data_IF_117312676811
#
_entry.id   IF_117312676811
#
_cell.length_a   1.000
_cell.length_b   1.000
_cell.length_c   1.000
_cell.angle_alpha   90.00
_cell.angle_beta   90.00
_cell.angle_gamma   90.00
#
_symmetry.space_group_name_H-M   'P 1'
#
loop_
_entity.id
_entity.type
_entity.pdbx_description
1 polymer ?
#
# COMPACT_ATOMS: atom_id res chain seq x y z
N UNK A 1 40.58 -69.54 -10.03
CA UNK A 1 40.58 -68.56 -8.29
C UNK A 1 41.51 -67.03 -8.21
N UNK A 2 40.45 -66.41 -8.52
CA UNK A 2 40.54 -64.91 -7.67
C UNK A 2 39.24 -63.90 -8.29
N UNK A 3 38.62 -63.67 -6.99
CA UNK A 3 37.55 -62.79 -7.02
C UNK A 3 37.88 -61.51 -7.08
N UNK A 4 36.79 -60.69 -7.95
CA UNK A 4 36.25 -59.19 -8.17
C UNK A 4 35.67 -58.68 -7.10
N UNK A 5 36.20 -58.23 -6.40
CA UNK A 5 35.70 -57.30 -4.89
C UNK A 5 34.32 -56.49 -6.11
N UNK A 6 33.06 -56.44 -5.27
CA UNK A 6 32.03 -55.70 -5.44
C UNK A 6 32.30 -54.20 -4.88
N UNK A 7 32.38 -53.11 -5.56
CA UNK A 7 32.10 -51.74 -4.79
C UNK A 7 31.03 -51.27 -5.62
N UNK A 8 29.95 -51.44 -4.60
CA UNK A 8 28.92 -50.53 -4.59
C UNK A 8 28.89 -49.18 -4.46
N UNK A 9 29.20 -48.03 -4.83
CA UNK A 9 29.58 -46.89 -4.58
C UNK A 9 27.77 -46.04 -5.01
N UNK A 10 27.03 -46.19 -3.66
CA UNK A 10 25.83 -45.41 -3.01
C UNK A 10 26.13 -43.75 -3.18
N UNK A 11 25.63 -43.52 -4.30
CA UNK A 11 25.52 -41.93 -4.38
C UNK A 11 24.52 -41.26 -3.51
N UNK A 12 24.76 -40.61 -2.30
CA UNK A 12 23.44 -40.34 -1.47
C UNK A 12 22.93 -38.72 -2.00
N UNK A 13 21.90 -38.99 -2.70
CA UNK A 13 21.30 -37.72 -3.01
C UNK A 13 20.96 -37.14 -1.79
N UNK A 14 21.59 -36.06 -1.02
CA UNK A 14 21.02 -34.64 -0.28
C UNK A 14 20.25 -33.87 -0.90
N UNK A 15 18.37 -34.11 -1.49
CA UNK A 15 17.89 -33.42 -1.56
C UNK A 15 17.41 -31.93 -0.54
N UNK A 16 18.44 -31.06 -0.74
CA UNK A 16 18.05 -29.78 -0.21
C UNK A 16 16.42 -29.11 -0.38
N UNK A 17 15.55 -29.43 0.59
CA UNK A 17 14.41 -28.39 0.91
C UNK A 17 14.51 -27.48 0.94
N UNK A 18 14.94 -26.85 0.01
CA UNK A 18 14.48 -25.04 0.51
C UNK A 18 13.13 -24.83 0.79
N UNK A 19 12.43 -24.95 2.16
CA UNK A 19 11.20 -24.26 2.78
C UNK A 19 11.68 -22.31 2.01
N UNK A 20 10.79 -21.92 0.68
CA UNK A 20 10.48 -20.61 0.77
C UNK A 20 9.62 -20.86 1.43
N UNK A 21 9.77 -20.06 2.37
CA UNK A 21 8.88 -18.92 3.82
C UNK A 21 8.62 -18.00 2.69
N UNK A 22 7.54 -18.69 1.84
CA UNK A 22 6.00 -17.94 1.31
C UNK A 22 5.40 -17.12 2.76
N UNK A 23 6.18 -15.96 3.46
CA UNK A 23 5.11 -15.19 3.74
C UNK A 23 3.87 -15.31 3.46
N UNK A 24 2.69 -16.05 4.51
CA UNK A 24 1.32 -15.95 3.90
C UNK A 24 0.85 -14.30 4.47
N UNK A 25 0.71 -13.65 3.09
CA UNK A 25 -0.16 -12.42 3.34
C UNK A 25 -0.90 -12.05 4.15
N UNK A 26 -0.45 -11.49 5.09
CA UNK A 26 -1.69 -11.73 6.49
C UNK A 26 -2.96 -11.37 5.57
N UNK A 27 -3.97 -12.22 6.05
CA UNK A 27 -5.79 -11.93 5.87
C UNK A 27 -6.27 -10.91 6.37
N UNK A 28 -6.64 -9.98 5.61
CA UNK A 28 -7.62 -8.33 5.94
C UNK A 28 -8.53 -8.87 6.47
N UNK A 29 -8.92 -8.76 8.03
CA UNK A 29 -10.45 -8.46 8.36
C UNK A 29 -10.69 -6.73 8.41
N UNK A 30 -11.60 -6.92 7.43
CA UNK A 30 -12.62 -6.24 6.69
C UNK A 30 -14.23 -5.77 7.73
N UNK A 31 -14.06 -4.98 8.25
CA UNK A 31 -15.31 -4.65 8.77
C UNK A 31 -16.08 -3.58 8.56
N UNK A 32 -17.45 -3.34 8.60
CA UNK A 32 -18.50 -2.23 7.95
C UNK A 32 -18.07 -1.20 8.20
N UNK A 33 -17.77 0.14 8.12
CA UNK A 33 -17.23 1.68 7.96
C UNK A 33 -17.67 1.95 6.91
N UNK A 34 -17.83 3.77 7.32
CA UNK A 34 -18.13 4.85 5.96
C UNK A 34 -16.77 5.54 5.92
N UNK A 35 -16.86 5.66 4.61
CA UNK A 35 -16.01 6.52 4.03
C UNK A 35 -16.13 8.10 4.10
N UNK A 36 -15.40 8.90 4.52
CA UNK A 36 -15.38 10.65 4.59
C UNK A 36 -14.78 11.59 3.61
N UNK A 37 -14.54 12.24 3.54
CA UNK A 37 -13.40 13.24 3.03
C UNK A 37 -13.82 14.25 4.01
N UNK A 38 -12.68 15.47 3.97
CA UNK A 38 -12.67 16.66 4.90
C UNK A 38 -13.36 17.81 4.28
N UNK A 39 -14.44 18.47 4.34
CA UNK A 39 -14.83 19.43 4.05
C UNK A 39 -16.13 18.95 3.15
N UNK A 40 -17.09 17.42 2.87
CA UNK A 40 -17.68 17.22 2.37
C UNK A 40 -18.59 16.32 3.41
N UNK A 41 -20.27 16.64 3.28
CA UNK A 41 -21.21 16.07 4.41
C UNK A 41 -21.20 14.25 4.20
N UNK A 42 -20.79 14.11 2.57
CA UNK A 42 -21.16 12.69 2.28
C UNK A 42 -19.92 11.53 3.03
N UNK A 43 -20.83 10.21 3.56
CA UNK A 43 -20.72 9.65 3.83
C UNK A 43 -20.67 8.11 3.08
N UNK A 44 -19.60 7.00 2.88
CA UNK A 44 -19.81 5.89 1.71
C UNK A 44 -20.05 5.05 2.66
N UNK A 45 -20.89 3.83 2.59
CA UNK A 45 -20.69 2.68 3.26
C UNK A 45 -19.31 1.79 2.41
N UNK A 46 -19.01 1.45 3.00
CA UNK A 46 -17.45 0.14 2.72
C UNK A 46 -16.98 -0.71 3.78
N UNK A 47 -16.16 -1.66 3.56
CA UNK A 47 -15.41 -2.37 4.35
C UNK A 47 -14.51 -1.85 4.46
N UNK A 48 -13.94 -1.44 5.56
CA UNK A 48 -12.59 -1.43 6.18
C UNK A 48 -11.70 -2.30 6.74
N UNK A 49 -10.41 -2.39 6.70
CA UNK A 49 -9.49 -2.93 7.02
C UNK A 49 -7.84 -2.43 7.06
N UNK A 50 -6.72 -3.48 7.65
CA UNK A 50 -5.56 -2.89 7.31
C UNK A 50 -5.03 -3.81 7.07
N UNK A 51 -3.76 -3.81 6.67
CA UNK A 51 -2.57 -4.45 6.55
C UNK A 51 -0.98 -4.05 6.87
N UNK A 52 -0.49 -4.45 8.17
CA UNK A 52 0.83 -4.58 7.82
C UNK A 52 2.12 -5.20 7.50
N UNK A 53 2.91 -4.18 7.58
CA UNK A 53 4.23 -4.27 6.49
C UNK A 53 5.44 -3.92 7.17
N UNK A 54 6.59 -4.60 6.42
CA UNK A 54 7.66 -3.83 6.97
C UNK A 54 7.72 -3.17 5.72
N UNK A 55 8.25 -1.37 6.64
CA UNK A 55 8.46 -0.22 5.55
C UNK A 55 9.34 -0.53 4.93
N UNK A 56 10.44 -1.10 5.01
CA UNK A 56 12.05 -1.93 3.65
C UNK A 56 11.46 -3.28 3.36
N UNK A 57 10.81 -3.62 2.41
CA UNK A 57 10.50 -4.51 1.64
C UNK A 57 11.70 -5.57 1.48
N UNK A 58 12.56 -5.22 1.21
CA UNK A 58 13.66 -5.83 0.92
C UNK A 58 14.47 -6.63 2.04
N UNK A 59 14.67 -6.13 2.79
CA UNK A 59 15.07 -6.54 4.32
C UNK A 59 14.41 -7.18 5.06
N UNK A 60 12.68 -6.84 4.93
CA UNK A 60 11.67 -7.48 6.21
C UNK A 60 12.11 -7.51 7.48
N UNK A 61 12.34 -5.98 7.95
CA UNK A 61 13.54 -6.16 9.19
C UNK A 61 13.09 -4.59 9.55
N UNK A 62 13.28 -4.28 10.81
CA UNK A 62 12.99 -2.52 11.36
C UNK A 62 11.84 -2.27 11.09
N UNK A 63 11.50 -0.91 11.22
CA UNK A 63 10.05 -0.68 11.21
C UNK A 63 9.17 -1.16 10.38
N UNK A 64 7.69 -1.29 11.22
CA UNK A 64 6.77 -1.82 10.13
C UNK A 64 5.59 -0.34 10.05
N UNK A 65 4.82 -0.26 8.89
CA UNK A 65 3.83 0.19 8.45
C UNK A 65 2.63 -0.29 8.60
N UNK A 66 1.42 0.10 8.32
CA UNK A 66 0.14 0.05 8.55
C UNK A 66 -0.39 0.39 7.36
N UNK A 67 -0.86 -0.07 6.00
CA UNK A 67 -1.64 0.30 5.32
C UNK A 67 -3.40 0.60 5.80
N UNK A 68 -3.69 1.30 5.32
CA UNK A 68 -6.09 1.59 5.49
C UNK A 68 -6.10 1.20 4.13
N UNK A 69 -6.97 0.43 3.81
CA UNK A 69 -7.94 -0.21 3.66
C UNK A 69 -8.86 0.08 3.56
N UNK A 70 -9.82 -0.09 2.26
CA UNK A 70 -11.21 0.16 1.95
C UNK A 70 -11.38 -0.76 1.02
N UNK A 71 -13.02 -1.31 0.38
CA UNK A 71 -13.33 -2.24 0.29
C UNK A 71 -14.92 -1.57 -0.55
N UNK A 72 -14.98 -1.40 -1.17
CA UNK A 72 -16.51 -0.46 -1.60
C UNK A 72 -16.86 -1.45 -2.30
N UNK A 73 -18.33 -2.42 -1.69
CA UNK A 73 -18.58 -3.79 -2.68
C UNK A 73 -19.18 -3.56 -3.85
N UNK A 74 -19.41 -4.35 -4.59
CA UNK A 74 -20.26 -4.09 -6.02
C UNK A 74 -21.82 -4.26 -5.68
N UNK A 75 -22.53 -3.52 -6.44
CA UNK A 75 -24.08 -3.55 -5.73
C UNK A 75 -25.00 -4.44 -6.44
N UNK A 76 -24.34 -5.25 -7.91
CA UNK A 76 -25.20 -5.96 -8.17
C UNK A 76 -25.05 -7.14 -7.94
N UNK A 77 -25.72 -8.47 -8.45
CA UNK A 77 -25.86 -9.68 -8.34
C UNK A 77 -24.64 -10.43 -8.68
N UNK A 78 -24.37 -10.08 -10.43
CA UNK A 78 -23.14 -10.70 -10.82
C UNK A 78 -21.74 -9.63 -11.13
N UNK A 79 -21.27 -10.24 -9.88
CA UNK A 79 -19.76 -9.80 -9.51
C UNK A 79 -18.72 -9.94 -10.17
N UNK A 80 -17.98 -9.49 -10.94
CA UNK A 80 -16.63 -9.80 -11.56
C UNK A 80 -15.70 -10.53 -10.65
N UNK A 81 -14.52 -10.83 -10.69
CA UNK A 81 -14.14 -11.87 -9.48
C UNK A 81 -12.71 -10.30 -9.42
N UNK A 82 -12.26 -9.60 -10.63
CA UNK A 82 -11.33 -8.71 -10.47
C UNK A 82 -11.84 -7.84 -10.20
N UNK A 83 -11.40 -6.68 -8.94
CA UNK A 83 -11.87 -5.85 -8.67
C UNK A 83 -11.00 -4.34 -9.50
N UNK A 84 -11.98 -3.09 -9.21
CA UNK A 84 -11.37 -2.36 -9.62
C UNK A 84 -10.39 -1.38 -8.36
N UNK A 85 -8.98 -1.18 -8.68
CA UNK A 85 -8.29 -0.42 -8.28
C UNK A 85 -8.52 1.32 -8.21
N UNK A 86 -8.50 2.06 -7.26
CA UNK A 86 -8.69 3.42 -7.51
C UNK A 86 -7.35 4.18 -6.74
N UNK A 87 -6.61 4.60 -7.27
CA UNK A 87 -5.44 5.20 -7.33
C UNK A 87 -5.22 6.60 -7.25
N UNK A 88 -5.59 7.46 -6.00
CA UNK A 88 -5.89 8.79 -5.76
C UNK A 88 -4.21 9.66 -6.31
N UNK A 89 -4.05 10.15 -7.26
CA UNK A 89 -3.25 11.63 -7.76
C UNK A 89 -2.84 12.11 -6.98
N UNK A 90 -1.66 13.32 -7.34
CA UNK A 90 -0.94 14.18 -6.44
C UNK A 90 0.17 13.98 -6.54
N UNK A 91 1.40 13.54 -5.63
CA UNK A 91 1.42 12.71 -5.04
C UNK A 91 0.67 13.20 -3.66
N UNK A 92 0.15 12.35 -2.85
CA UNK A 92 0.10 12.50 -1.39
C UNK A 92 -1.02 12.76 -0.75
N UNK A 93 -2.28 12.27 -1.70
CA UNK A 93 -3.85 11.96 -1.27
C UNK A 93 -4.22 10.83 -1.08
N UNK A 94 -4.74 10.56 -0.26
CA UNK A 94 -5.48 9.50 0.45
C UNK A 94 -6.28 9.34 -0.70
N UNK A 95 -6.54 7.48 -0.90
CA UNK A 95 -7.42 6.99 -1.95
C UNK A 95 -9.06 6.90 -1.05
N UNK A 96 -8.98 6.40 -0.06
CA UNK A 96 -10.01 6.53 0.96
C UNK A 96 -10.69 7.65 0.83
N UNK A 97 -10.54 8.93 0.72
CA UNK A 97 -10.69 10.28 0.99
C UNK A 97 -10.88 11.25 -0.53
N UNK A 98 -9.85 10.45 -1.43
CA UNK A 98 -10.29 10.96 -2.86
C UNK A 98 -11.43 10.34 -3.53
N UNK A 99 -11.69 9.08 -3.06
CA UNK A 99 -12.81 8.13 -3.70
C UNK A 99 -14.26 8.99 -3.68
N UNK A 100 -14.18 9.47 -2.49
CA UNK A 100 -15.43 10.11 -1.82
C UNK A 100 -16.18 11.20 -2.68
N UNK A 101 -14.93 12.17 -3.29
CA UNK A 101 -15.50 13.29 -3.70
C UNK A 101 -15.75 13.20 -5.25
N UNK A 102 -15.39 11.73 -5.81
CA UNK A 102 -15.70 11.55 -7.04
C UNK A 102 -16.58 10.34 -7.45
N UNK A 103 -17.10 9.50 -6.41
CA UNK A 103 -17.34 8.33 -6.29
C UNK A 103 -18.70 7.89 -7.29
N UNK A 104 -19.62 8.87 -7.85
CA UNK A 104 -20.52 8.94 -8.62
C UNK A 104 -20.08 8.91 -10.12
N UNK A 105 -18.69 9.23 -10.54
CA UNK A 105 -18.06 8.82 -11.62
C UNK A 105 -17.84 6.97 -11.97
N UNK A 106 -17.57 6.36 -10.38
CA UNK A 106 -17.74 4.98 -10.57
C UNK A 106 -18.79 4.17 -10.36
N UNK A 107 -20.10 5.06 -10.41
CA UNK A 107 -21.80 4.35 -10.08
C UNK A 107 -21.32 2.83 -11.35
N UNK A 108 -21.40 3.14 -12.59
CA UNK A 108 -21.37 2.15 -13.28
C UNK A 108 -20.85 1.10 -13.43
N UNK A 109 -19.39 1.41 -12.81
CA UNK A 109 -18.19 0.12 -12.77
C UNK A 109 -18.63 -0.97 -11.24
N UNK A 110 -18.93 0.41 -9.76
CA UNK A 110 -18.95 -0.44 -9.00
C UNK A 110 -20.37 -1.18 -9.04
N UNK A 111 -20.98 -1.09 -10.39
CA UNK A 111 -22.43 -2.21 -10.11
C UNK A 111 -22.12 -3.58 -10.27
N UNK A 112 -21.13 -4.00 -10.77
CA UNK A 112 -20.36 -5.30 -11.39
C UNK A 112 -18.86 -5.39 -10.69
N UNK A 113 -18.27 -4.62 -9.99
CA UNK A 113 -16.83 -4.68 -9.86
C UNK A 113 -16.86 -4.05 -8.00
N UNK A 114 -15.56 -4.62 -7.08
CA UNK A 114 -15.60 -4.01 -6.09
C UNK A 114 -14.76 -2.86 -6.89
N UNK A 115 -14.48 -1.97 -6.25
CA UNK A 115 -13.98 -0.63 -6.06
C UNK A 115 -12.85 -0.72 -4.54
N UNK A 116 -11.39 -1.18 -4.63
CA UNK A 116 -10.76 -1.42 -3.85
C UNK A 116 -10.05 -0.26 -3.67
N UNK A 117 -9.50 0.67 -2.59
CA UNK A 117 -8.98 1.80 -1.99
C UNK A 117 -8.11 1.46 -1.20
N UNK A 118 -6.74 1.86 -1.22
CA UNK A 118 -5.70 1.57 -0.82
C UNK A 118 -4.97 3.10 -0.38
N UNK A 119 -4.67 4.06 1.12
CA UNK A 119 -4.00 4.96 1.11
C UNK A 119 -2.50 4.31 0.75
N UNK A 120 -1.92 4.97 0.07
CA UNK A 120 -0.39 4.36 -0.20
C UNK A 120 0.22 4.69 0.49
N UNK A 121 1.50 3.97 1.21
CA UNK A 121 2.69 4.58 2.22
C UNK A 121 3.00 5.94 2.14
N UNK A 122 2.82 6.59 3.49
CA UNK A 122 2.71 7.80 3.21
C UNK A 122 1.88 9.42 2.73
N UNK A 123 0.53 8.01 2.77
CA UNK A 123 -0.42 9.29 2.06
C UNK A 123 -1.55 8.74 3.61
N UNK A 124 -2.54 9.56 3.16
CA UNK A 124 -4.04 9.14 4.58
C UNK A 124 -3.63 9.11 5.71
N UNK A 125 -4.22 7.78 5.82
CA UNK A 125 -4.34 6.85 7.05
C UNK A 125 -2.92 5.76 7.07
N UNK A 126 -2.24 6.03 6.22
CA UNK A 126 -1.05 5.01 5.32
C UNK A 126 0.06 5.27 6.26
N UNK A 127 0.20 5.94 7.61
CA UNK A 127 1.96 6.24 7.84
C UNK A 127 1.97 7.77 6.74
N UNK A 128 0.90 8.87 7.15
CA UNK A 128 1.28 9.86 6.29
C UNK A 128 2.83 10.81 6.29
N UNK A 129 3.26 10.87 5.71
CA UNK A 129 4.72 11.51 5.45
C UNK A 129 4.04 13.00 5.44
N UNK A 130 4.48 13.77 6.88
CA UNK A 130 3.51 15.12 7.35
C UNK A 130 4.58 15.96 7.55
N UNK A 131 5.15 17.07 7.45
CA UNK A 131 5.86 18.00 8.06
C UNK A 131 5.42 19.40 8.20
N UNK A 132 5.60 20.00 9.57
CA UNK A 132 4.68 21.26 9.76
C UNK A 132 5.64 22.33 8.86
N UNK A 133 5.02 23.07 8.01
CA UNK A 133 5.48 24.30 7.77
C UNK A 133 6.75 24.92 8.71
N UNK A 134 7.97 25.01 8.46
CA UNK A 134 8.79 26.46 9.27
C UNK A 134 7.97 27.78 9.70
N UNK A 135 7.71 28.02 10.39
CA UNK A 135 6.49 29.48 10.82
C UNK A 135 6.44 30.23 9.96
N UNK A 136 5.85 30.10 8.73
CA UNK A 136 5.21 30.97 7.66
C UNK A 136 4.71 32.24 8.34
N UNK A 137 5.11 33.41 8.28
CA UNK A 137 4.68 34.49 8.74
C UNK A 137 3.44 34.49 8.19
N UNK A 138 2.29 35.29 8.32
CA UNK A 138 1.42 35.17 7.22
C UNK A 138 1.21 35.85 6.19
N UNK A 139 2.05 36.66 5.89
CA UNK A 139 2.52 37.49 4.39
C UNK A 139 2.00 36.53 3.42
N UNK A 140 1.71 37.41 2.54
CA UNK A 140 1.23 36.24 1.48
C UNK A 140 3.15 36.45 0.63
N UNK A 141 3.78 35.37 0.66
CA UNK A 141 5.21 34.50 0.61
C UNK A 141 5.37 35.29 -1.42
N UNK A 142 5.99 36.17 -1.55
CA UNK A 142 6.76 36.60 -3.20
C UNK A 142 7.23 35.32 -2.63
N UNK A 143 6.64 34.15 -3.73
CA UNK A 143 7.12 33.20 -4.58
C UNK A 143 8.66 33.00 -5.06
N UNK A 144 9.46 33.50 -4.55
CA UNK A 144 10.68 33.52 -5.08
C UNK A 144 11.69 32.14 -4.79
N UNK A 145 11.75 32.03 -5.91
CA UNK A 145 12.53 30.49 -5.77
C UNK A 145 14.20 30.86 -5.40
N UNK A 146 14.65 30.38 -3.98
CA UNK A 146 15.71 30.15 -3.30
C UNK A 146 16.25 28.56 -3.46
N UNK A 147 16.98 28.43 -4.36
CA UNK A 147 17.08 26.43 -3.65
C UNK A 147 18.13 26.62 -2.75
N UNK A 148 18.47 27.53 -2.20
CA UNK A 148 19.08 26.87 -0.72
C UNK A 148 18.25 27.51 0.26
N UNK A 149 17.53 28.15 0.18
CA UNK A 149 15.72 28.23 1.20
C UNK A 149 15.34 27.20 1.10
N UNK A 150 14.65 26.53 -0.05
CA UNK A 150 14.26 25.54 -0.29
C UNK A 150 14.81 23.68 0.51
N UNK A 151 15.84 24.15 -0.42
CA UNK A 151 17.10 22.89 0.42
C UNK A 151 17.04 22.70 1.86
N UNK A 152 17.06 23.59 2.56
CA UNK A 152 16.90 24.02 4.44
C UNK A 152 15.73 23.54 4.34
N UNK A 153 14.28 24.23 3.83
CA UNK A 153 12.91 23.76 4.47
C UNK A 153 13.14 22.18 3.82
N UNK A 154 13.51 21.09 3.05
CA UNK A 154 13.25 20.29 3.14
C UNK A 154 14.15 19.14 3.77
N UNK A 155 15.68 19.84 4.63
CA UNK A 155 16.30 19.34 5.75
C UNK A 155 15.61 19.32 6.54
N UNK A 156 14.42 20.24 7.02
CA UNK A 156 13.78 20.48 8.05
C UNK A 156 12.86 19.75 8.38
N UNK A 157 12.22 19.35 7.38
CA UNK A 157 10.59 18.86 7.14
C UNK A 157 11.59 17.38 7.34
N UNK A 158 12.97 16.48 6.61
CA UNK A 158 12.95 15.33 6.55
C UNK A 158 13.69 15.43 8.03
N UNK A 159 13.91 16.31 9.24
CA UNK A 159 14.16 16.13 10.56
C UNK A 159 13.57 15.40 11.16
N UNK A 160 11.69 16.30 10.87
CA UNK A 160 10.64 15.59 11.22
C UNK A 160 9.96 14.21 11.20
N UNK A 161 10.49 13.73 10.12
CA UNK A 161 10.37 12.38 9.90
C UNK A 161 10.36 11.51 10.46
N UNK A 162 9.90 10.18 10.93
CA UNK A 162 9.86 9.09 11.61
C UNK A 162 9.72 8.03 10.37
N UNK A 163 10.41 7.98 9.67
CA UNK A 163 10.69 7.48 8.35
C UNK A 163 11.61 7.24 7.47
N UNK A 164 11.68 6.73 6.41
CA UNK A 164 12.98 6.59 5.90
C UNK A 164 12.34 7.00 4.37
N UNK A 165 12.39 8.32 3.88
CA UNK A 165 11.72 8.87 2.22
C UNK A 165 12.19 8.05 1.01
N UNK A 166 13.10 7.04 1.16
CA UNK A 166 13.45 6.66 -0.24
C UNK A 166 12.82 5.32 -0.22
N UNK A 167 11.73 5.12 0.76
CA UNK A 167 11.28 3.55 1.21
C UNK A 167 9.61 4.15 0.25
N UNK A 168 9.38 5.20 0.05
CA UNK A 168 7.91 5.60 -0.45
C UNK A 168 8.03 6.48 -1.65
N UNK A 169 8.69 5.58 -2.61
CA UNK A 169 8.82 5.75 -4.00
C UNK A 169 7.09 4.54 -4.58
N UNK A 170 7.10 5.30 -5.94
CA UNK A 170 5.58 4.39 -6.47
C UNK A 170 6.05 2.63 -6.67
N UNK A 171 7.41 2.96 -6.80
CA UNK A 171 7.35 1.00 -7.17
C UNK A 171 7.25 -0.13 -6.09
N UNK A 172 7.58 0.87 -4.82
CA UNK A 172 7.63 0.05 -3.53
C UNK A 172 5.80 0.17 -3.14
N UNK A 173 5.40 1.29 -3.32
CA UNK A 173 3.93 1.30 -3.19
C UNK A 173 3.11 0.25 -3.94
N UNK A 174 3.76 -0.26 -5.62
CA UNK A 174 2.82 -1.31 -6.01
C UNK A 174 2.95 -2.49 -5.71
N UNK A 175 4.18 -2.64 -5.29
CA UNK A 175 4.41 -3.85 -4.63
C UNK A 175 3.38 -4.33 -3.34
N UNK A 176 3.17 -3.04 -2.20
CA UNK A 176 2.19 -3.08 -1.22
C UNK A 176 0.50 -3.21 -2.09
N UNK A 177 0.51 -2.40 -3.08
CA UNK A 177 -1.14 -2.87 -3.47
C UNK A 177 -1.40 -4.14 -3.74
N UNK A 178 -0.04 -4.93 -4.53
CA UNK A 178 0.16 -6.34 -4.93
C UNK A 178 -0.15 -7.21 -3.62
N UNK A 179 0.55 -6.98 -2.37
CA UNK A 179 0.34 -7.35 -0.90
C UNK A 179 -1.06 -7.20 -0.45
N UNK A 180 -1.54 -6.02 -0.92
CA UNK A 180 -3.18 -5.79 -0.47
C UNK A 180 -4.37 -6.31 -1.65
N UNK A 181 -3.80 -6.95 -2.57
CA UNK A 181 -5.00 -7.46 -3.68
C UNK A 181 -4.44 -9.07 -2.96
N UNK A 182 -3.82 -9.53 -2.89
CA UNK A 182 -3.27 -11.15 -2.29
C UNK A 182 -4.09 -11.42 -1.09
N UNK A 183 -3.79 -10.48 -0.09
CA UNK A 183 -4.28 -10.37 1.25
C UNK A 183 -6.09 -10.48 1.33
N UNK A 184 -6.36 -10.14 0.31
CA UNK A 184 -8.02 -9.63 0.18
C UNK A 184 -8.54 -10.97 -0.91
N UNK A 185 -7.83 -11.60 -1.27
CA UNK A 185 -8.23 -12.65 -1.89
C UNK A 185 -8.25 -12.50 -3.72
N UNK A 186 -8.08 -11.51 -4.25
CA UNK A 186 -8.16 -11.34 -5.47
C UNK A 186 -7.18 -12.34 -6.45
N UNK A 187 -7.17 -12.54 -7.28
CA UNK A 187 -6.40 -13.34 -8.34
C UNK A 187 -5.50 -12.66 -9.40
N UNK A 188 -6.63 -11.16 -9.62
CA UNK A 188 -5.99 -9.98 -10.38
C UNK A 188 -7.17 -8.75 -10.23
N UNK A 189 -6.07 -7.89 -10.51
CA UNK A 189 -7.12 -6.51 -10.91
C UNK A 189 -7.18 -5.91 -12.09
N UNK A 190 -8.42 -5.14 -12.45
CA UNK A 190 -9.00 -4.87 -13.98
C UNK A 190 -8.16 -4.10 -14.31
#
# INVERSE_FOLDING_TARGET
>A
MRPYHFLILILILLAACSTNATSRAGTIDLKECHLSAPGLPLRLPAKCGTLTLFENRATQSGRQITLNIAVVPARGRDVEPDPLVFLAGGPGQAATESYVQISTAFDRINRDRDIVLVDQRGTGHSNALRCEPAETTTEPAKVVFDEAQQAEEIKACLAQLNADPTLYTTAIAMDDLDAVRAALGYERVN
#
